data_IF_451059911995
#
_entry.id   IF_451059911995
#
_cell.length_a   1.000
_cell.length_b   1.000
_cell.length_c   1.000
_cell.angle_alpha   90.00
_cell.angle_beta   90.00
_cell.angle_gamma   90.00
#
_symmetry.space_group_name_H-M   'P 1'
#
loop_
_entity.id
_entity.type
_entity.pdbx_description
1 polymer ?
#
# COMPACT_ATOMS: atom_id res chain seq x y z
N UNK A 1 -13.34 -6.72 8.28
CA UNK A 1 -13.95 -5.30 8.91
C UNK A 1 -15.59 -5.27 8.02
N UNK A 2 -16.43 -5.08 9.11
CA UNK A 2 -17.83 -4.64 8.66
C UNK A 2 -18.48 -3.35 8.60
N UNK A 3 -18.58 -2.51 7.09
CA UNK A 3 -19.15 -1.65 7.35
C UNK A 3 -17.92 -0.87 6.61
N UNK A 4 -17.29 -1.10 6.39
CA UNK A 4 -16.01 0.06 5.96
C UNK A 4 -16.55 0.64 4.47
N UNK A 5 -15.94 2.14 4.05
CA UNK A 5 -16.55 2.98 3.16
C UNK A 5 -15.32 2.75 2.13
N UNK A 6 -15.61 2.17 0.82
CA UNK A 6 -15.45 1.91 -0.66
C UNK A 6 -15.88 3.42 -1.16
N UNK A 7 -15.21 3.69 -2.37
CA UNK A 7 -15.67 4.60 -3.32
C UNK A 7 -16.29 3.82 -4.32
N UNK A 8 -17.54 3.97 -4.52
CA UNK A 8 -17.99 3.66 -5.97
C UNK A 8 -18.61 4.54 -6.72
N UNK A 9 -17.87 4.21 -8.17
CA UNK A 9 -17.89 5.24 -9.56
C UNK A 9 -18.43 4.68 -9.99
N UNK A 10 -19.69 5.46 -10.80
CA UNK A 10 -20.48 5.06 -11.63
C UNK A 10 -20.41 6.38 -13.15
N UNK A 11 -20.13 5.86 -13.89
CA UNK A 11 -19.22 6.50 -15.12
C UNK A 11 -20.83 6.82 -16.13
N UNK A 12 -22.05 6.75 -15.98
CA UNK A 12 -23.13 7.16 -16.43
C UNK A 12 -23.22 8.75 -15.71
N UNK A 13 -23.03 8.70 -14.32
CA UNK A 13 -23.39 10.07 -13.21
C UNK A 13 -22.64 11.21 -13.57
N UNK A 14 -21.70 10.31 -13.63
CA UNK A 14 -19.84 11.22 -14.46
C UNK A 14 -20.52 12.10 -15.66
N UNK A 15 -20.76 11.22 -16.69
CA UNK A 15 -21.19 11.86 -17.92
C UNK A 15 -21.79 13.05 -18.19
N UNK A 16 -23.36 12.60 -17.26
CA UNK A 16 -24.09 13.81 -17.23
C UNK A 16 -23.88 15.04 -16.26
N UNK A 17 -22.84 15.15 -15.56
CA UNK A 17 -22.26 16.03 -14.64
C UNK A 17 -22.27 15.89 -13.10
N UNK A 18 -23.48 14.79 -12.95
CA UNK A 18 -23.62 14.85 -11.25
C UNK A 18 -22.60 14.10 -10.51
N UNK A 19 -21.84 14.76 -10.07
CA UNK A 19 -20.72 14.56 -9.51
C UNK A 19 -20.81 13.83 -7.74
N UNK A 20 -22.13 14.06 -7.71
CA UNK A 20 -22.24 14.04 -5.83
C UNK A 20 -23.10 12.33 -6.31
N UNK A 21 -23.36 11.77 -7.07
CA UNK A 21 -23.72 10.89 -7.11
C UNK A 21 -23.45 9.72 -7.98
N UNK A 22 -22.32 10.37 -8.71
CA UNK A 22 -21.70 9.71 -9.56
C UNK A 22 -20.10 8.97 -8.41
N UNK A 23 -19.63 9.46 -7.80
CA UNK A 23 -18.71 9.41 -6.96
C UNK A 23 -19.12 9.41 -5.05
N UNK A 24 -19.43 8.14 -5.27
CA UNK A 24 -20.44 7.87 -3.77
C UNK A 24 -19.77 6.83 -3.18
N UNK A 25 -19.63 7.32 -1.81
CA UNK A 25 -19.01 6.44 -0.68
C UNK A 25 -20.10 5.40 -0.10
N UNK A 26 -19.80 3.94 -0.46
CA UNK A 26 -21.01 3.00 0.01
C UNK A 26 -20.28 2.34 1.25
N UNK A 27 -20.82 1.84 1.79
CA UNK A 27 -20.80 0.29 2.67
C UNK A 27 -20.37 -1.11 2.11
N UNK A 28 -19.30 -1.81 2.76
CA UNK A 28 -18.25 -3.02 2.34
C UNK A 28 -17.88 -3.02 3.50
N UNK A 29 -18.07 -5.34 3.24
CA UNK A 29 -17.22 -5.48 3.81
C UNK A 29 -16.08 -5.95 3.64
N UNK A 30 -14.98 -6.04 4.27
CA UNK A 30 -13.33 -6.66 3.65
C UNK A 30 -13.07 -7.69 5.00
N UNK A 31 -12.69 -9.08 3.91
CA UNK A 31 -11.84 -9.98 4.63
C UNK A 31 -10.68 -9.70 4.76
N UNK A 32 -9.64 -9.37 5.72
CA UNK A 32 -8.04 -9.50 5.75
C UNK A 32 -7.64 -10.35 6.36
N UNK A 33 -6.38 -11.14 5.54
CA UNK A 33 -5.88 -12.19 6.76
C UNK A 33 -4.62 -11.53 6.09
N UNK A 34 -3.25 -12.22 7.23
CA UNK A 34 -2.03 -12.47 7.08
C UNK A 34 -1.66 -13.30 7.49
N UNK A 35 -0.77 -13.97 6.22
CA UNK A 35 0.02 -15.12 6.76
C UNK A 35 1.22 -15.03 6.34
N UNK A 36 2.11 -15.03 7.55
CA UNK A 36 3.67 -14.76 8.11
C UNK A 36 4.31 -16.05 8.71
N UNK A 37 5.36 -16.21 7.88
CA UNK A 37 6.49 -17.12 8.50
C UNK A 37 8.20 -16.38 8.62
N UNK A 38 8.60 -16.89 9.84
CA UNK A 38 9.35 -16.57 10.31
C UNK A 38 10.86 -17.57 10.48
N UNK A 39 11.92 -17.31 9.89
CA UNK A 39 12.94 -17.82 10.07
C UNK A 39 14.28 -17.56 10.03
N UNK A 40 14.99 -17.86 11.11
CA UNK A 40 16.18 -17.91 11.41
C UNK A 40 17.44 -18.37 10.48
N UNK A 41 18.03 -17.70 9.81
CA UNK A 41 18.62 -18.45 8.55
C UNK A 41 20.58 -18.04 9.11
N UNK A 42 21.34 -18.62 9.15
CA UNK A 42 22.85 -18.21 9.48
C UNK A 42 22.46 -17.34 11.10
N UNK A 43 24.43 -17.22 11.39
CA UNK A 43 24.14 -16.36 12.70
C UNK A 43 23.53 -15.26 12.84
N UNK A 44 22.68 -15.18 13.66
CA UNK A 44 21.25 -14.14 13.53
C UNK A 44 20.52 -13.91 12.80
N UNK A 45 20.49 -14.03 11.31
CA UNK A 45 19.76 -13.17 10.72
C UNK A 45 18.16 -13.69 10.58
N UNK A 46 17.43 -13.10 11.01
CA UNK A 46 15.64 -13.01 11.42
C UNK A 46 15.24 -13.07 9.63
N UNK A 47 14.71 -13.48 9.08
CA UNK A 47 13.79 -13.55 7.87
C UNK A 47 12.34 -13.64 8.20
N UNK A 48 11.72 -12.30 8.14
CA UNK A 48 10.19 -13.19 8.00
C UNK A 48 9.37 -12.47 6.74
N UNK A 49 8.89 -13.34 6.27
CA UNK A 49 8.10 -13.22 4.65
C UNK A 49 6.64 -13.22 5.32
N UNK A 50 5.96 -12.12 4.66
CA UNK A 50 4.81 -12.15 5.21
C UNK A 50 3.50 -11.91 4.03
N UNK A 51 2.42 -13.04 3.52
CA UNK A 51 1.61 -12.29 2.63
C UNK A 51 0.14 -12.09 3.43
N UNK A 52 -0.29 -10.39 2.63
CA UNK A 52 -1.53 -9.84 3.39
C UNK A 52 -2.34 -10.10 1.83
N UNK A 53 -3.62 -10.20 2.43
CA UNK A 53 -4.48 -10.40 1.23
C UNK A 53 -5.83 -9.54 1.79
N UNK A 54 -6.18 -8.52 1.33
CA UNK A 54 -7.43 -7.93 1.50
C UNK A 54 -8.83 -7.82 0.51
N UNK A 55 -9.30 -8.99 1.10
CA UNK A 55 -10.75 -9.30 0.17
C UNK A 55 -11.95 -8.21 -0.16
N UNK A 56 -12.19 -7.78 -1.22
CA UNK A 56 -13.49 -7.11 -0.59
C UNK A 56 -14.88 -7.96 -0.95
N UNK A 57 -15.32 -8.04 -0.06
CA UNK A 57 -16.55 -8.97 -0.45
C UNK A 57 -17.95 -8.53 -0.99
N UNK A 58 -17.83 -6.83 -1.00
CA UNK A 58 -19.44 -6.46 -1.62
C UNK A 58 -18.35 -5.39 -3.11
N UNK A 59 -17.60 -6.29 -3.59
CA UNK A 59 -16.76 -5.56 -4.46
C UNK A 59 -17.88 -5.20 -5.91
N UNK A 60 -18.14 -4.56 -6.21
CA UNK A 60 -18.98 -3.74 -8.06
C UNK A 60 -18.43 -3.99 -8.72
N UNK A 61 -19.20 -4.78 -9.73
CA UNK A 61 -18.06 -4.73 -11.23
C UNK A 61 -19.68 -4.78 -12.21
N UNK A 62 -20.43 -3.79 -12.40
CA UNK A 62 -21.45 -4.09 -13.31
C UNK A 62 -21.02 -3.45 -14.57
N UNK A 63 -20.38 -4.06 -15.66
CA UNK A 63 -20.00 -2.75 -16.93
C UNK A 63 -20.74 -2.86 -17.53
N UNK A 64 -21.19 -1.48 -18.25
CA UNK A 64 -22.47 -1.24 -18.96
C UNK A 64 -22.08 -0.01 -20.13
N UNK A 65 -23.10 -0.35 -21.33
CA UNK A 65 -22.60 0.54 -22.47
C UNK A 65 -24.00 0.71 -22.95
N UNK A 66 -24.10 2.65 -22.68
CA UNK A 66 -25.09 3.62 -23.33
C UNK A 66 -24.90 4.27 -24.30
N UNK A 67 -26.12 3.46 -25.11
CA UNK A 67 -26.09 5.13 -26.29
C UNK A 67 -26.42 6.06 -26.12
N UNK A 68 -25.62 7.18 -26.87
CA UNK A 68 -26.22 8.58 -26.99
C UNK A 68 -27.34 9.03 -27.73
N UNK A 69 -28.29 9.99 -27.77
CA UNK A 69 -28.71 10.60 -28.62
C UNK A 69 -28.13 11.12 -30.08
N UNK A 70 -27.05 10.97 -29.93
CA UNK A 70 -26.37 11.33 -31.59
C UNK A 70 -25.75 10.21 -31.79
N UNK A 71 -26.00 9.12 -31.37
CA UNK A 71 -25.87 7.45 -32.17
C UNK A 71 -24.20 7.12 -31.31
N UNK A 72 -23.93 7.94 -30.57
CA UNK A 72 -22.15 7.17 -29.75
C UNK A 72 -22.67 6.67 -28.73
N UNK A 73 -21.37 5.27 -28.74
CA UNK A 73 -21.66 4.90 -27.04
C UNK A 73 -20.51 4.77 -26.18
N UNK A 74 -21.01 5.28 -25.07
CA UNK A 74 -20.33 5.70 -23.68
C UNK A 74 -19.77 4.44 -22.89
N UNK A 75 -19.23 4.49 -22.24
CA UNK A 75 -19.11 3.58 -21.18
C UNK A 75 -19.84 4.15 -19.97
N UNK A 76 -20.88 3.13 -19.55
CA UNK A 76 -22.05 3.58 -18.72
C UNK A 76 -21.41 2.66 -16.93
N UNK A 77 -20.35 2.08 -16.98
CA UNK A 77 -19.84 1.05 -16.16
C UNK A 77 -20.16 2.03 -14.69
N UNK A 78 -20.15 1.04 -13.73
CA UNK A 78 -20.66 1.08 -12.16
C UNK A 78 -19.63 0.19 -11.42
N UNK A 79 -18.32 0.71 -10.61
CA UNK A 79 -17.19 -0.31 -10.21
C UNK A 79 -16.72 0.25 -9.05
N UNK A 80 -16.28 -0.26 -8.10
CA UNK A 80 -15.57 0.21 -7.15
C UNK A 80 -14.03 0.51 -7.54
N UNK A 81 -13.70 1.85 -7.13
CA UNK A 81 -12.70 2.35 -7.41
C UNK A 81 -11.51 2.21 -6.33
N UNK A 82 -10.11 2.26 -6.39
CA UNK A 82 -9.13 1.91 -5.47
C UNK A 82 -9.26 3.09 -4.92
N UNK A 83 -8.82 3.16 -3.86
CA UNK A 83 -9.06 4.46 -2.84
C UNK A 83 -7.92 4.88 -2.98
N UNK A 84 -6.83 3.95 -2.84
CA UNK A 84 -5.17 4.55 -2.75
C UNK A 84 -5.09 5.27 -3.80
N UNK A 85 -5.35 5.24 -5.15
CA UNK A 85 -4.72 5.73 -6.23
C UNK A 85 -5.95 6.56 -6.65
N UNK A 86 -7.05 6.66 -6.34
CA UNK A 86 -8.22 7.88 -6.99
C UNK A 86 -7.99 9.03 -7.14
N UNK A 87 -7.98 9.09 -9.05
CA UNK A 87 -7.46 10.59 -9.20
C UNK A 87 -8.14 10.90 -10.54
N UNK A 88 -8.51 11.52 -10.83
CA UNK A 88 -9.15 12.04 -12.35
C UNK A 88 -8.32 11.50 -13.32
N UNK A 89 -6.92 12.16 -13.63
CA UNK A 89 -5.97 11.99 -14.51
C UNK A 89 -5.86 10.66 -14.36
N UNK A 90 -6.23 9.54 -13.98
CA UNK A 90 -6.16 7.58 -14.28
C UNK A 90 -7.06 7.41 -14.77
N UNK A 91 -8.07 8.13 -14.63
CA UNK A 91 -9.40 7.89 -14.93
C UNK A 91 -9.87 7.00 -14.15
N UNK A 92 -9.85 7.20 -12.57
CA UNK A 92 -10.61 7.01 -11.60
C UNK A 92 -10.52 5.20 -11.08
N UNK A 93 -9.40 4.81 -11.74
CA UNK A 93 -8.62 3.70 -11.86
C UNK A 93 -9.82 2.77 -10.48
N UNK A 94 -10.22 1.90 -10.97
CA UNK A 94 -10.61 0.61 -10.80
C UNK A 94 -9.66 0.19 -9.49
N UNK A 95 -10.29 -0.38 -8.48
CA UNK A 95 -9.97 -1.69 -7.52
C UNK A 95 -9.79 -3.28 -7.74
N UNK A 96 -8.84 -3.79 -7.32
CA UNK A 96 -8.97 -5.10 -7.51
C UNK A 96 -10.11 -5.32 -6.11
N UNK A 97 -10.77 -6.74 -6.62
CA UNK A 97 -11.28 -7.66 -5.20
C UNK A 97 -10.76 -8.09 -4.52
N UNK A 98 -9.79 -8.43 -5.18
CA UNK A 98 -8.44 -8.80 -3.81
C UNK A 98 -7.23 -8.42 -4.32
N UNK A 99 -6.32 -7.16 -2.99
CA UNK A 99 -5.72 -6.84 -3.09
C UNK A 99 -4.38 -7.68 -2.35
N UNK A 100 -3.26 -7.93 -2.94
CA UNK A 100 -2.13 -8.77 -2.59
C UNK A 100 -1.14 -7.99 -1.97
N UNK A 101 -0.84 -7.90 -0.94
CA UNK A 101 0.58 -7.63 -0.58
C UNK A 101 1.53 -8.58 0.28
N UNK A 102 3.04 -8.57 -0.05
CA UNK A 102 4.06 -9.41 0.09
C UNK A 102 5.16 -8.48 1.03
N UNK A 103 5.17 -8.47 2.30
CA UNK A 103 6.29 -8.28 2.63
C UNK A 103 7.46 -9.15 2.95
N UNK A 104 8.76 -8.49 2.90
CA UNK A 104 9.79 -9.54 3.09
C UNK A 104 10.91 -8.54 4.39
N UNK A 105 10.78 -8.93 5.79
CA UNK A 105 11.28 -8.57 6.76
C UNK A 105 12.83 -8.96 7.36
N UNK A 106 13.75 -8.36 6.88
CA UNK A 106 14.93 -8.99 7.38
C UNK A 106 15.64 -8.30 8.93
N UNK A 107 16.28 -8.90 9.67
CA UNK A 107 16.38 -8.11 10.79
C UNK A 107 17.87 -8.75 11.14
N UNK A 108 19.09 -7.92 11.51
CA UNK A 108 20.73 -8.61 11.45
C UNK A 108 20.94 -7.72 12.48
N UNK A 109 21.02 -8.28 14.12
CA UNK A 109 22.45 -7.85 14.98
C UNK A 109 23.49 -7.51 14.42
N UNK A 110 23.92 -6.27 14.26
CA UNK A 110 25.71 -5.61 14.82
C UNK A 110 26.39 -5.45 15.37
N UNK A 111 28.05 -5.48 15.32
CA UNK A 111 28.25 -5.39 16.54
C UNK A 111 28.61 -6.09 17.36
N UNK A 112 30.32 -6.21 18.21
CA UNK A 112 30.40 -6.41 19.43
C UNK A 112 29.35 -6.74 20.39
N UNK A 113 28.78 -7.63 20.95
CA UNK A 113 27.58 -7.61 22.08
C UNK A 113 26.37 -6.94 21.09
N UNK A 114 26.21 -7.13 19.61
CA UNK A 114 24.62 -6.78 19.26
C UNK A 114 24.42 -5.41 19.83
N UNK A 115 25.43 -4.66 19.73
CA UNK A 115 25.17 -2.85 19.95
C UNK A 115 24.53 -2.28 18.89
N UNK A 116 24.23 -3.01 17.87
CA UNK A 116 23.56 -2.24 16.55
C UNK A 116 22.51 -3.39 15.91
N UNK A 117 21.75 -3.10 15.10
CA UNK A 117 21.37 -3.98 14.06
C UNK A 117 20.36 -2.91 12.78
N UNK A 118 20.88 -3.98 11.90
CA UNK A 118 20.01 -3.33 10.54
C UNK A 118 18.95 -4.17 10.05
N UNK A 119 18.27 -3.52 9.36
CA UNK A 119 16.88 -4.15 9.47
C UNK A 119 16.25 -3.25 7.95
N UNK A 120 15.78 -4.39 7.35
CA UNK A 120 15.65 -4.26 5.95
C UNK A 120 13.68 -4.90 5.50
N UNK A 121 13.14 -4.22 5.28
CA UNK A 121 11.33 -4.25 5.22
C UNK A 121 11.11 -3.97 3.47
N UNK A 122 11.18 -4.65 2.83
CA UNK A 122 10.41 -4.76 1.15
C UNK A 122 9.22 -5.19 1.42
N UNK A 123 8.07 -4.07 0.84
CA UNK A 123 6.70 -4.37 0.75
C UNK A 123 6.32 -4.21 -0.75
N UNK A 124 6.23 -5.72 -1.00
CA UNK A 124 5.18 -5.51 -2.78
C UNK A 124 4.13 -5.61 -2.75
N UNK A 125 3.30 -4.69 -3.46
CA UNK A 125 1.95 -4.42 -3.93
C UNK A 125 1.43 -5.38 -4.76
N UNK A 126 0.90 -6.23 -5.03
CA UNK A 126 -0.07 -6.46 -6.13
C UNK A 126 -0.48 -5.49 -7.25
N UNK A 127 -0.05 -5.31 -8.26
CA UNK A 127 -0.18 -4.32 -9.48
C UNK A 127 1.13 -3.78 -9.38
N UNK A 128 2.29 -3.52 -9.09
CA UNK A 128 3.58 -3.04 -9.20
C UNK A 128 4.48 -2.51 -8.51
N UNK A 129 3.74 -2.13 -7.43
CA UNK A 129 4.46 -1.18 -6.23
C UNK A 129 5.09 -1.68 -5.25
N UNK A 130 6.01 -0.67 -4.95
CA UNK A 130 7.08 -1.07 -4.13
C UNK A 130 7.36 0.17 -2.90
N UNK A 131 7.73 -0.55 -1.81
CA UNK A 131 8.20 0.18 -0.78
C UNK A 131 9.30 -0.70 -0.32
N UNK A 132 10.83 0.07 -0.23
CA UNK A 132 11.59 -0.79 0.56
C UNK A 132 12.21 0.49 1.88
N UNK A 133 12.36 -0.40 3.16
CA UNK A 133 13.34 0.47 3.99
C UNK A 133 14.12 0.09 4.45
N UNK A 134 15.15 -0.23 4.04
CA UNK A 134 16.64 0.03 5.27
C UNK A 134 16.62 0.77 6.50
N UNK A 135 16.65 0.40 7.24
CA UNK A 135 17.05 1.10 9.42
C UNK A 135 18.01 0.74 9.73
N UNK A 136 18.83 1.31 10.08
CA UNK A 136 20.33 1.04 10.44
C UNK A 136 20.75 1.69 11.71
N UNK A 137 20.59 0.97 13.22
CA UNK A 137 20.36 1.76 14.72
C UNK A 137 21.94 1.06 15.13
N UNK A 138 22.74 1.97 15.96
CA UNK A 138 23.73 1.54 16.60
C UNK A 138 23.65 2.46 17.61
N UNK A 139 23.87 1.53 18.88
CA UNK A 139 24.33 2.27 20.14
C UNK A 139 25.61 2.64 20.02
N UNK A 140 26.11 3.81 20.58
CA UNK A 140 27.09 4.66 20.69
C UNK A 140 28.04 4.10 22.08
N UNK A 141 26.94 4.43 23.19
CA UNK A 141 27.25 4.64 24.62
C UNK A 141 25.30 4.28 25.30
N UNK A 142 25.46 3.62 26.30
CA UNK A 142 24.31 3.08 26.61
C UNK A 142 23.62 4.23 26.97
N UNK A 143 23.51 5.54 26.62
CA UNK A 143 22.90 6.68 26.86
C UNK A 143 22.59 6.96 25.30
N UNK A 144 23.51 6.89 24.32
CA UNK A 144 23.73 7.55 23.12
C UNK A 144 23.38 6.11 22.04
N UNK A 145 22.17 6.72 21.17
CA UNK A 145 21.58 5.95 20.13
C UNK A 145 21.73 6.47 18.62
N UNK A 146 22.31 6.06 17.61
CA UNK A 146 22.11 6.69 16.37
C UNK A 146 21.58 6.23 15.86
N UNK A 147 20.66 6.69 14.82
CA UNK A 147 19.55 5.72 13.76
C UNK A 147 20.26 6.47 12.12
N UNK A 148 19.82 5.27 11.30
CA UNK A 148 19.67 5.61 9.72
C UNK A 148 18.67 5.34 9.05
N UNK A 149 17.87 5.76 8.60
CA UNK A 149 16.60 5.21 7.83
C UNK A 149 16.77 5.62 6.08
N UNK A 150 16.23 4.79 5.69
CA UNK A 150 16.14 4.63 3.98
C UNK A 150 15.36 4.50 3.71
N UNK A 151 13.77 5.20 3.10
CA UNK A 151 12.69 4.87 2.37
C UNK A 151 13.12 4.83 1.36
N UNK A 152 12.87 4.27 0.40
CA UNK A 152 12.71 4.20 -0.98
C UNK A 152 11.48 3.38 -1.39
N UNK A 153 10.22 4.29 -2.61
CA UNK A 153 9.43 3.78 -3.03
C UNK A 153 9.64 3.66 -4.60
N UNK A 154 9.15 3.03 -5.27
CA UNK A 154 9.19 2.60 -6.86
C UNK A 154 7.89 1.99 -7.28
N UNK A 155 8.00 1.83 -8.78
CA UNK A 155 6.47 0.55 -9.26
C UNK A 155 5.65 1.64 -10.22
N UNK A 156 4.53 0.88 -9.93
CA UNK A 156 3.59 1.74 -10.98
C UNK A 156 3.20 2.65 -10.02
N UNK A 157 2.97 4.28 -10.55
CA UNK A 157 2.39 5.06 -10.04
C UNK A 157 0.91 4.94 -9.65
N UNK A 158 -0.01 4.48 -10.32
CA UNK A 158 -1.53 3.97 -9.95
C UNK A 158 -1.63 2.65 -8.85
N UNK A 159 -0.17 2.63 -7.92
CA UNK A 159 -0.42 1.67 -6.83
C UNK A 159 -0.43 2.26 -5.41
N UNK A 160 -0.79 2.19 -4.47
CA UNK A 160 -0.35 2.64 -3.31
C UNK A 160 0.85 3.24 -2.73
N UNK A 161 2.17 2.38 -3.24
CA UNK A 161 3.46 2.71 -3.10
C UNK A 161 3.75 3.28 -4.28
N UNK A 162 3.74 3.21 -5.21
CA UNK A 162 4.56 3.62 -6.42
C UNK A 162 4.18 5.21 -6.85
N UNK A 163 2.89 5.62 -6.36
CA UNK A 163 2.55 7.25 -6.11
C UNK A 163 3.40 8.19 -5.29
N UNK A 164 4.06 7.37 -4.50
CA UNK A 164 5.08 7.83 -3.68
C UNK A 164 6.96 7.45 -3.65
N UNK A 165 7.07 7.19 -5.44
CA UNK A 165 8.15 7.63 -6.10
C UNK A 165 9.18 8.55 -5.45
N UNK A 166 8.22 9.99 -5.99
CA UNK A 166 9.54 11.18 -5.68
C UNK A 166 9.49 11.31 -4.45
N UNK A 167 8.96 10.58 -3.09
CA UNK A 167 8.76 11.16 -1.91
C UNK A 167 9.48 10.12 -1.25
N UNK A 168 10.55 9.40 -1.80
CA UNK A 168 11.91 8.67 -1.21
C UNK A 168 12.42 9.42 -0.57
N UNK A 169 12.97 9.27 0.61
CA UNK A 169 13.76 9.70 1.69
C UNK A 169 14.89 9.31 2.67
N UNK A 170 15.75 10.29 3.09
CA UNK A 170 16.61 10.07 3.96
C UNK A 170 16.41 10.71 5.58
N UNK A 171 16.58 9.60 6.50
CA UNK A 171 17.00 10.28 7.96
C UNK A 171 17.73 9.78 8.50
N UNK A 172 18.40 10.65 9.49
CA UNK A 172 19.70 10.40 10.13
C UNK A 172 18.64 10.85 11.55
N UNK A 173 18.71 10.10 12.88
CA UNK A 173 18.21 10.03 13.96
C UNK A 173 19.68 9.96 14.98
N UNK A 174 18.99 10.86 16.35
CA UNK A 174 20.14 10.58 17.47
C UNK A 174 18.88 10.54 18.60
N UNK A 175 19.43 9.58 19.33
CA UNK A 175 18.84 9.57 20.72
C UNK A 175 19.26 9.92 21.93
N UNK A 176 18.77 10.78 22.69
CA UNK A 176 19.52 10.20 24.61
C UNK A 176 18.67 9.99 25.34
N UNK A 177 19.43 8.59 25.94
CA UNK A 177 18.57 8.48 27.26
C UNK A 177 18.89 9.00 28.28
N UNK A 178 18.09 9.51 29.14
CA UNK A 178 18.35 9.80 30.45
C UNK A 178 17.71 8.83 31.41
N UNK A 179 18.45 8.48 32.03
CA UNK A 179 18.16 7.55 33.45
C UNK A 179 18.30 8.48 34.92
#
# INVERSE_FOLDING_TARGET
DKGERQPVVDKYLLSIGDLTNALKMEEADYFKYVLGADVTIFTNLLVSAQFIQFRNLDYVDQPDTCGTQGGRTMDCSRYTADFATLHLTNGLNRAEKNKEFYSLFLSKPIGESQLGRVNNIIIYEEGGGYWDRIDAEYSLTDQWILTGELNLYWGDENTTFGQFENSSNIQVGMKYIIE
#
